data_IF_232173950172
#
_entry.id   IF_232173950172
#
_cell.length_a   1.000
_cell.length_b   1.000
_cell.length_c   1.000
_cell.angle_alpha   90.00
_cell.angle_beta   90.00
_cell.angle_gamma   90.00
#
_symmetry.space_group_name_H-M   'P 1'
#
loop_
_entity.id
_entity.type
_entity.pdbx_description
1 polymer ?
#
# COMPACT_ATOMS: atom_id res chain seq x y z
N UNK A 1 -40.62 40.34 -2.51
CA UNK A 1 -39.24 40.75 -3.30
C UNK A 1 -38.45 41.00 -1.93
N UNK A 2 -37.54 39.91 -0.94
CA UNK A 2 -36.58 39.90 -0.07
C UNK A 2 -35.90 38.37 0.72
N UNK A 3 -36.21 37.59 0.18
CA UNK A 3 -35.99 36.64 0.73
C UNK A 3 -34.83 35.70 0.37
N UNK A 4 -34.22 36.13 -0.74
CA UNK A 4 -33.05 35.47 -1.42
C UNK A 4 -31.89 35.93 -1.11
N UNK A 5 -31.48 37.00 -0.90
CA UNK A 5 -30.73 37.61 -0.41
C UNK A 5 -30.06 37.23 0.75
N UNK A 6 -30.39 37.40 1.87
CA UNK A 6 -30.67 36.33 3.41
C UNK A 6 -29.67 35.20 3.43
N UNK A 7 -30.12 34.43 2.59
CA UNK A 7 -29.59 33.15 2.42
C UNK A 7 -28.04 33.11 1.91
N UNK A 8 -27.86 33.54 0.80
CA UNK A 8 -26.72 33.39 -0.01
C UNK A 8 -25.54 34.57 0.78
N UNK A 9 -26.26 35.32 1.54
CA UNK A 9 -25.26 36.31 2.63
C UNK A 9 -25.01 35.63 3.83
N UNK A 10 -26.03 34.40 4.29
CA UNK A 10 -25.71 34.04 5.89
C UNK A 10 -24.88 32.29 5.06
N UNK A 11 -24.66 31.82 3.82
CA UNK A 11 -24.20 30.78 4.06
C UNK A 11 -22.68 31.54 3.17
N UNK A 12 -22.42 32.87 3.15
CA UNK A 12 -21.42 33.43 2.80
C UNK A 12 -20.86 33.56 4.01
N UNK A 13 -21.03 34.01 5.15
CA UNK A 13 -20.31 34.05 6.51
C UNK A 13 -20.48 32.88 7.07
N UNK A 14 -21.17 32.01 7.20
CA UNK A 14 -20.86 30.67 7.59
C UNK A 14 -19.41 30.02 7.38
N UNK A 15 -19.50 30.17 6.01
CA UNK A 15 -18.29 29.26 5.00
C UNK A 15 -16.81 30.24 5.79
N UNK A 16 -17.16 31.62 5.96
CA UNK A 16 -15.91 32.37 5.92
C UNK A 16 -15.25 31.91 7.43
N UNK A 17 -16.43 32.02 8.32
CA UNK A 17 -16.37 31.82 9.65
C UNK A 17 -15.82 30.04 10.02
N UNK A 18 -16.00 28.88 8.89
CA UNK A 18 -15.99 28.05 8.97
C UNK A 18 -14.23 27.80 8.36
N UNK A 19 -13.55 28.92 7.73
CA UNK A 19 -12.53 28.47 7.06
C UNK A 19 -11.54 29.57 8.10
N UNK A 20 -12.31 30.45 8.77
CA UNK A 20 -11.79 31.41 10.17
C UNK A 20 -10.80 30.35 11.41
N UNK A 21 -12.07 29.20 11.26
CA UNK A 21 -12.11 28.43 12.51
C UNK A 21 -10.47 27.43 11.61
N UNK A 22 -10.74 26.92 10.76
CA UNK A 22 -9.97 25.47 10.04
C UNK A 22 -8.63 25.93 9.96
N UNK A 23 -8.29 27.47 10.14
CA UNK A 23 -7.16 28.43 10.12
C UNK A 23 -6.86 28.69 11.21
N UNK A 24 -7.36 29.00 12.61
CA UNK A 24 -7.08 28.70 13.57
C UNK A 24 -6.39 27.57 13.97
N UNK A 25 -7.31 26.58 13.79
CA UNK A 25 -6.56 25.00 14.13
C UNK A 25 -5.83 24.70 13.91
N UNK A 26 -5.23 25.17 12.27
CA UNK A 26 -3.81 24.89 11.71
C UNK A 26 -3.05 25.36 12.15
N UNK A 27 -3.32 26.56 12.85
CA UNK A 27 -2.35 27.53 13.45
C UNK A 27 -1.79 26.90 14.73
N UNK A 28 -2.94 26.13 15.48
CA UNK A 28 -2.83 25.70 16.79
C UNK A 28 -1.83 24.50 16.20
N UNK A 29 -2.34 23.39 15.45
CA UNK A 29 -1.19 22.35 15.18
C UNK A 29 0.23 22.91 15.18
N UNK A 30 0.55 23.55 14.25
CA UNK A 30 1.42 24.21 13.98
C UNK A 30 2.22 24.65 14.80
N UNK A 31 1.72 25.40 15.70
CA UNK A 31 2.84 25.91 17.18
C UNK A 31 3.04 24.36 18.13
N UNK A 32 2.26 23.44 18.49
CA UNK A 32 2.02 22.07 18.89
C UNK A 32 3.56 21.24 18.37
N UNK A 33 3.42 21.51 16.91
CA UNK A 33 4.86 20.38 16.25
C UNK A 33 5.31 20.95 16.32
N UNK A 34 6.12 22.51 16.05
CA UNK A 34 6.80 23.40 16.36
C UNK A 34 7.39 23.02 17.57
N UNK A 35 6.69 23.10 18.64
CA UNK A 35 7.55 22.90 20.60
C UNK A 35 8.06 21.72 20.30
N UNK A 36 7.26 20.36 19.60
CA UNK A 36 8.06 19.55 19.97
C UNK A 36 9.35 18.90 19.07
N UNK A 37 10.58 18.18 19.92
CA UNK A 37 11.87 17.81 19.72
C UNK A 37 11.62 16.83 18.26
N UNK A 38 10.51 15.61 18.80
CA UNK A 38 10.57 15.27 18.03
C UNK A 38 10.04 14.94 16.87
N UNK A 39 10.56 14.44 15.56
CA UNK A 39 9.50 14.60 14.41
C UNK A 39 8.76 13.08 13.93
N UNK A 40 7.46 13.86 13.57
CA UNK A 40 6.25 13.02 13.54
C UNK A 40 6.59 12.51 11.48
N UNK A 41 6.50 11.00 11.46
CA UNK A 41 6.38 10.33 10.00
C UNK A 41 5.02 9.48 10.42
N UNK A 42 4.06 10.67 9.02
CA UNK A 42 2.69 9.72 8.98
C UNK A 42 2.86 8.89 7.36
N UNK A 43 2.68 8.05 7.48
CA UNK A 43 2.87 6.26 6.80
C UNK A 43 1.26 6.28 5.90
N UNK A 44 0.82 7.02 4.38
CA UNK A 44 0.08 6.70 4.27
C UNK A 44 0.14 5.25 2.79
N UNK A 45 -0.30 4.11 3.16
CA UNK A 45 -0.34 2.97 2.62
C UNK A 45 -1.48 3.10 1.76
N UNK A 46 -1.49 1.86 0.44
CA UNK A 46 -2.38 1.33 -0.05
C UNK A 46 -3.07 2.62 -1.16
N UNK A 47 -2.53 3.79 -1.55
CA UNK A 47 -3.18 4.97 -2.09
C UNK A 47 -3.42 4.00 -3.36
N UNK A 48 -3.09 3.58 -4.05
CA UNK A 48 -3.16 2.85 -5.46
C UNK A 48 -4.92 2.09 -5.30
N UNK A 49 -4.98 2.03 -4.08
CA UNK A 49 -6.10 1.05 -4.07
C UNK A 49 -7.63 1.88 -3.52
N UNK A 50 -7.64 3.29 -3.58
CA UNK A 50 -8.35 4.53 -3.88
C UNK A 50 -8.49 4.84 -5.29
N UNK A 51 -10.05 5.23 -5.53
CA UNK A 51 -10.66 5.73 -6.78
C UNK A 51 -9.59 7.37 -7.06
N UNK A 52 -9.41 7.76 -8.72
CA UNK A 52 -8.81 8.62 -9.08
C UNK A 52 -9.47 9.87 -8.09
N UNK A 53 -10.51 9.92 -8.22
CA UNK A 53 -10.75 11.14 -7.05
C UNK A 53 -10.31 11.47 -5.49
N UNK A 54 -10.16 10.22 -5.12
CA UNK A 54 -9.77 10.03 -3.85
C UNK A 54 -8.45 10.18 -3.75
N UNK A 55 -7.40 9.77 -4.82
CA UNK A 55 -6.17 9.85 -4.85
C UNK A 55 -5.79 10.91 -5.39
N UNK A 56 -6.73 11.87 -5.94
CA UNK A 56 -6.36 13.20 -5.89
C UNK A 56 -6.60 14.33 -5.10
N UNK A 57 -7.45 14.05 -4.25
CA UNK A 57 -7.88 14.98 -3.10
C UNK A 57 -6.82 14.39 -1.93
N UNK A 58 -6.02 13.47 -2.01
CA UNK A 58 -5.22 13.10 -0.83
C UNK A 58 -3.69 13.72 -1.16
N UNK A 59 -3.55 14.02 -3.08
CA UNK A 59 -2.07 14.57 -3.15
C UNK A 59 -2.61 15.93 -2.72
N UNK A 60 -3.41 16.46 -3.03
CA UNK A 60 -4.03 18.15 -3.01
C UNK A 60 -4.11 18.44 -1.39
N UNK A 61 -4.65 18.00 -0.42
CA UNK A 61 -4.53 17.97 0.89
C UNK A 61 -2.99 18.06 1.58
N UNK A 62 -2.51 16.94 1.00
CA UNK A 62 -0.85 16.58 1.54
C UNK A 62 0.15 18.20 0.68
N UNK A 63 -0.32 18.49 -0.52
CA UNK A 63 0.02 19.82 -1.07
C UNK A 63 -0.55 21.34 -0.48
N UNK A 64 -1.75 21.19 0.30
CA UNK A 64 -2.41 22.75 0.48
C UNK A 64 -2.51 22.92 1.91
N UNK A 65 -2.74 22.03 2.23
CA UNK A 65 -2.77 21.59 4.10
C UNK A 65 -1.81 21.27 4.93
N UNK A 66 -1.59 19.93 4.60
CA UNK A 66 -0.41 18.95 5.35
C UNK A 66 0.62 19.54 5.58
N UNK A 67 1.34 20.66 5.08
CA UNK A 67 2.48 21.13 5.34
C UNK A 67 2.71 21.90 6.68
N UNK A 68 3.19 20.48 7.26
CA UNK A 68 3.59 21.32 8.78
C UNK A 68 4.54 20.94 9.38
N UNK A 69 5.57 21.55 10.31
CA UNK A 69 6.71 21.55 10.85
C UNK A 69 7.05 20.29 11.32
N UNK A 70 8.22 19.87 11.43
CA UNK A 70 8.46 18.56 12.09
C UNK A 70 7.74 17.32 11.89
N UNK A 71 7.03 17.46 10.58
CA UNK A 71 5.86 16.33 9.54
C UNK A 71 7.30 16.40 8.18
N UNK A 72 6.82 14.93 8.63
CA UNK A 72 7.56 13.81 7.13
C UNK A 72 6.16 12.94 6.97
N UNK A 73 6.10 12.78 5.32
CA UNK A 73 4.59 12.00 4.41
C UNK A 73 5.79 10.75 3.99
N UNK A 74 5.45 9.48 4.57
CA UNK A 74 5.66 8.34 3.75
C UNK A 74 5.16 8.14 2.75
N UNK A 75 4.62 8.03 1.24
CA UNK A 75 3.49 8.17 0.68
C UNK A 75 4.16 6.48 -0.24
N UNK A 76 3.13 5.31 -0.15
CA UNK A 76 3.49 4.01 -0.31
C UNK A 76 2.28 3.52 -1.46
N UNK A 77 2.80 3.36 -3.12
CA UNK A 77 1.99 3.66 -3.81
C UNK A 77 1.88 2.93 -4.95
N UNK A 78 1.91 2.13 -6.05
CA UNK A 78 1.85 1.84 -7.03
C UNK A 78 2.23 3.20 -8.27
N UNK A 79 3.03 3.31 -8.71
CA UNK A 79 3.40 4.97 -9.68
C UNK A 79 2.29 4.87 -10.77
N UNK A 80 2.19 4.22 -11.52
CA UNK A 80 1.74 4.02 -12.45
C UNK A 80 0.78 4.32 -12.54
N UNK A 81 -0.53 3.70 -11.37
CA UNK A 81 -1.96 3.99 -10.87
C UNK A 81 -2.04 5.18 -10.60
N UNK A 82 -1.23 5.85 -9.69
CA UNK A 82 -1.50 7.11 -9.54
C UNK A 82 -0.79 8.26 -10.34
N UNK A 83 0.15 8.21 -11.12
CA UNK A 83 0.50 8.83 -12.28
C UNK A 83 -1.65 9.08 -13.11
N UNK A 84 -1.89 7.86 -13.76
CA UNK A 84 -3.40 7.86 -14.33
C UNK A 84 -3.86 8.74 -13.58
N UNK A 85 -4.09 8.35 -12.21
CA UNK A 85 -5.31 9.18 -11.36
C UNK A 85 -5.09 11.03 -11.42
N UNK A 86 -3.86 11.06 -11.23
CA UNK A 86 -3.24 12.46 -11.56
C UNK A 86 -2.65 13.14 -13.08
N UNK A 87 -3.71 12.68 -14.05
CA UNK A 87 -3.36 13.16 -15.43
C UNK A 87 -4.44 14.51 -15.66
N UNK A 88 -5.89 14.46 -14.98
CA UNK A 88 -6.47 15.49 -15.31
C UNK A 88 -6.36 16.85 -14.39
N UNK A 89 -4.91 16.59 -12.92
CA UNK A 89 -5.04 17.62 -12.25
C UNK A 89 -4.22 18.97 -12.87
N UNK A 90 -3.01 18.50 -13.47
CA UNK A 90 -2.80 19.69 -14.47
C UNK A 90 -2.13 19.07 -15.97
N UNK A 91 -2.83 19.53 -17.04
CA UNK A 91 -2.46 20.19 -18.48
C UNK A 91 -2.53 18.49 -18.96
N UNK A 92 -2.54 17.60 -18.11
CA UNK A 92 -2.84 15.97 -18.91
C UNK A 92 -1.31 15.48 -18.57
N UNK A 93 -0.40 15.96 -17.43
CA UNK A 93 0.99 14.83 -17.05
C UNK A 93 0.62 14.57 -15.60
N UNK A 94 0.43 13.28 -15.19
CA UNK A 94 0.09 13.01 -13.58
C UNK A 94 1.39 13.09 -13.03
N UNK A 95 2.84 12.41 -14.41
CA UNK A 95 4.03 12.22 -13.71
C UNK A 95 4.76 13.28 -13.27
N UNK A 96 4.63 14.96 -13.93
CA UNK A 96 5.32 15.92 -13.83
C UNK A 96 4.08 16.85 -12.02
N UNK A 97 2.99 16.24 -12.16
CA UNK A 97 2.74 16.61 -10.89
C UNK A 97 2.88 16.11 -9.49
N UNK A 98 3.36 14.68 -9.81
CA UNK A 98 4.12 13.63 -8.85
C UNK A 98 5.61 14.31 -8.16
N UNK A 99 6.28 15.02 -9.39
CA UNK A 99 7.78 15.32 -9.32
C UNK A 99 7.52 16.81 -8.76
N UNK A 100 6.37 17.27 -8.70
CA UNK A 100 6.67 18.49 -7.94
C UNK A 100 6.10 18.52 -6.32
N UNK A 101 5.28 17.49 -6.05
CA UNK A 101 5.14 16.63 -5.04
C UNK A 101 5.85 15.99 -4.21
N UNK A 102 6.48 15.30 -4.63
CA UNK A 102 7.18 14.31 -4.21
C UNK A 102 8.76 14.46 -3.85
N UNK A 103 9.08 15.04 -2.84
CA UNK A 103 10.54 15.27 -2.91
C UNK A 103 11.70 14.35 -2.72
N UNK A 104 11.63 13.26 -2.27
CA UNK A 104 12.34 12.12 -2.28
C UNK A 104 11.78 10.67 -2.98
N UNK A 105 12.09 10.46 -4.45
CA UNK A 105 11.12 9.14 -4.66
C UNK A 105 12.23 8.06 -4.11
N UNK A 106 11.69 6.60 -3.98
CA UNK A 106 12.35 5.65 -3.87
C UNK A 106 11.59 4.58 -4.08
N UNK A 107 12.57 3.86 -5.29
CA UNK A 107 11.97 3.01 -5.68
C UNK A 107 12.30 1.43 -5.26
N UNK A 108 11.38 0.77 -4.88
CA UNK A 108 11.44 -0.82 -4.19
C UNK A 108 12.01 -1.33 -5.37
N UNK A 109 13.01 -2.46 -5.33
CA UNK A 109 13.33 -2.90 -6.78
C UNK A 109 12.72 -4.24 -6.21
N UNK A 110 12.86 -4.87 -8.26
CA UNK A 110 12.28 -6.15 -7.81
C UNK A 110 13.23 -6.68 -7.72
N UNK A 111 12.12 -8.41 -7.05
CA UNK A 111 12.56 -9.00 -5.98
C UNK A 111 13.01 -10.39 -7.53
N UNK A 112 14.96 -10.87 -7.40
CA UNK A 112 15.04 -11.51 -8.10
C UNK A 112 14.25 -12.78 -8.20
N UNK A 113 14.37 -13.60 -9.14
CA UNK A 113 13.79 -15.21 -9.43
C UNK A 113 14.74 -15.85 -8.12
N UNK A 114 15.88 -16.13 -7.93
CA UNK A 114 16.56 -16.90 -6.96
C UNK A 114 15.65 -16.60 -5.72
N UNK A 115 15.51 -15.42 -5.23
CA UNK A 115 15.58 -14.48 -4.11
C UNK A 115 14.44 -15.09 -3.56
N UNK A 116 13.50 -15.03 -4.67
CA UNK A 116 12.15 -15.85 -4.27
C UNK A 116 12.20 -17.21 -4.15
N UNK A 117 12.69 -18.07 -5.03
CA UNK A 117 12.93 -19.85 -4.94
C UNK A 117 13.35 -19.79 -3.61
N UNK A 118 14.90 -19.09 -3.03
CA UNK A 118 15.25 -18.87 -1.59
C UNK A 118 14.68 -19.15 -0.85
N UNK A 119 13.48 -18.37 -0.65
CA UNK A 119 12.52 -17.63 0.58
C UNK A 119 11.01 -19.07 0.41
N UNK A 120 10.87 -18.52 -0.83
CA UNK A 120 9.78 -20.20 -0.81
C UNK A 120 10.43 -21.67 -0.18
N UNK A 121 11.73 -21.96 -0.81
CA UNK A 121 11.91 -23.23 -0.36
C UNK A 121 12.39 -23.38 0.98
N UNK A 122 12.74 -21.87 2.43
CA UNK A 122 12.88 -21.89 3.20
C UNK A 122 11.61 -21.89 4.05
N UNK A 123 10.52 -21.35 3.30
CA UNK A 123 8.61 -21.45 4.39
C UNK A 123 8.55 -23.05 3.67
N UNK A 124 8.76 -23.54 2.86
CA UNK A 124 8.37 -25.04 2.41
C UNK A 124 8.91 -25.95 3.82
N UNK A 125 10.34 -25.72 3.37
CA UNK A 125 11.49 -26.62 4.98
C UNK A 125 10.52 -26.55 6.03
N UNK A 126 10.36 -25.30 6.86
CA UNK A 126 9.29 -24.65 7.76
C UNK A 126 8.05 -26.22 7.95
N UNK A 127 7.59 -25.73 6.66
CA UNK A 127 6.29 -27.03 6.37
C UNK A 127 6.24 -28.06 6.89
N UNK A 128 7.36 -28.82 6.47
CA UNK A 128 7.89 -29.81 6.09
C UNK A 128 8.74 -30.48 7.79
N UNK A 129 9.23 -29.78 8.32
CA UNK A 129 9.52 -29.94 9.82
C UNK A 129 8.04 -30.47 10.69
N UNK A 130 7.56 -29.26 10.37
CA UNK A 130 6.16 -29.41 11.35
C UNK A 130 5.28 -30.36 11.20
N UNK A 131 5.25 -31.33 10.14
CA UNK A 131 4.46 -31.94 9.44
C UNK A 131 5.45 -33.39 9.06
N UNK A 132 6.48 -33.84 10.30
CA UNK A 132 7.54 -34.85 10.09
C UNK A 132 7.33 -36.21 9.24
N UNK A 133 5.83 -37.07 8.99
CA UNK A 133 5.00 -37.72 8.55
C UNK A 133 4.49 -38.00 7.09
N UNK A 134 5.39 -37.00 6.41
CA UNK A 134 4.97 -36.78 4.99
C UNK A 134 5.86 -37.04 4.28
N UNK A 135 5.10 -38.15 3.07
CA UNK A 135 5.69 -38.63 2.20
C UNK A 135 6.41 -37.67 1.81
N UNK A 136 7.91 -38.18 0.64
CA UNK A 136 8.76 -36.96 0.14
C UNK A 136 9.58 -37.55 -1.17
N UNK A 137 9.02 -37.43 -2.45
CA UNK A 137 10.10 -37.79 -3.40
C UNK A 137 10.21 -36.70 -4.16
N UNK A 138 11.53 -36.61 -4.26
CA UNK A 138 12.34 -35.43 -4.79
C UNK A 138 12.29 -35.25 -6.18
N UNK A 139 12.45 -36.33 -7.22
CA UNK A 139 11.70 -36.40 -8.71
C UNK A 139 10.27 -36.36 -9.24
N UNK A 140 9.53 -36.38 -8.12
CA UNK A 140 8.05 -36.25 -8.59
C UNK A 140 8.15 -34.53 -8.22
N UNK A 141 8.57 -34.24 -7.51
CA UNK A 141 8.66 -32.92 -6.55
C UNK A 141 9.36 -31.92 -7.91
N UNK A 142 10.49 -32.39 -8.24
CA UNK A 142 11.06 -31.44 -9.09
C UNK A 142 10.10 -31.15 -10.53
N UNK A 143 9.95 -32.13 -10.83
CA UNK A 143 9.17 -32.27 -12.22
C UNK A 143 7.44 -31.14 -11.74
N UNK A 144 7.17 -31.38 -10.77
CA UNK A 144 5.93 -30.56 -10.14
C UNK A 144 6.06 -29.14 -10.12
N UNK A 145 7.35 -28.68 -9.27
CA UNK A 145 8.06 -27.81 -9.20
C UNK A 145 8.19 -26.86 -9.89
N UNK A 146 9.00 -27.26 -11.32
CA UNK A 146 8.64 -26.59 -12.50
C UNK A 146 7.72 -26.34 -13.63
N UNK A 147 6.81 -27.14 -13.58
CA UNK A 147 5.38 -27.29 -14.25
C UNK A 147 4.57 -26.58 -13.51
N UNK A 148 4.14 -26.92 -12.19
CA UNK A 148 2.92 -26.40 -11.51
C UNK A 148 3.53 -25.00 -10.51
N UNK A 149 4.37 -25.78 -10.36
CA UNK A 149 4.86 -24.29 -8.79
C UNK A 149 5.55 -22.97 -9.54
N UNK A 150 6.49 -23.15 -10.19
CA UNK A 150 7.53 -22.15 -10.19
C UNK A 150 7.19 -21.12 -11.32
N UNK A 151 6.24 -21.15 -11.95
CA UNK A 151 5.29 -20.50 -13.33
C UNK A 151 4.98 -19.11 -12.48
N UNK A 152 4.08 -19.91 -11.48
CA UNK A 152 2.70 -19.31 -10.50
C UNK A 152 3.77 -18.14 -9.45
N UNK A 153 4.85 -18.59 -9.33
CA UNK A 153 5.77 -17.65 -7.79
C UNK A 153 6.37 -16.80 -9.23
N UNK A 154 5.50 -15.39 -8.31
CA UNK A 154 5.96 -13.97 -9.58
C UNK A 154 6.68 -13.11 -8.27
N UNK A 155 5.53 -13.15 -7.29
CA UNK A 155 5.85 -11.87 -6.19
C UNK A 155 5.88 -12.84 -4.34
N UNK A 156 6.35 -12.44 -3.54
CA UNK A 156 6.73 -12.59 -2.21
C UNK A 156 4.87 -13.03 -2.16
N UNK A 157 3.83 -12.69 -2.08
CA UNK A 157 2.61 -12.66 -2.14
C UNK A 157 2.11 -13.97 -2.60
N UNK A 158 2.26 -14.43 -3.45
CA UNK A 158 2.13 -15.91 -3.92
C UNK A 158 2.93 -17.05 -3.26
N UNK A 159 4.04 -17.07 -3.13
CA UNK A 159 4.33 -17.52 -1.99
C UNK A 159 3.82 -17.68 -0.26
N UNK A 160 3.48 -16.70 0.42
CA UNK A 160 2.93 -16.29 1.36
C UNK A 160 1.03 -17.21 1.13
N UNK A 161 1.27 -16.89 0.13
CA UNK A 161 -0.52 -17.58 -0.50
C UNK A 161 -0.98 -19.40 -0.52
N UNK A 162 0.52 -19.54 -1.28
CA UNK A 162 0.87 -21.14 -1.17
C UNK A 162 0.93 -21.78 -0.20
N UNK A 163 1.87 -21.25 0.68
CA UNK A 163 2.01 -22.10 2.25
C UNK A 163 0.90 -22.01 3.27
N UNK A 164 0.46 -20.53 3.06
CA UNK A 164 -0.65 -20.77 4.01
C UNK A 164 -2.06 -21.79 3.13
N UNK A 165 -2.33 -21.54 2.43
CA UNK A 165 -2.95 -23.57 1.40
C UNK A 165 -2.42 -24.62 1.95
N UNK A 166 -1.27 -24.68 2.02
CA UNK A 166 -0.59 -25.91 2.39
C UNK A 166 -0.75 -26.10 3.85
N UNK A 167 -0.45 -25.44 4.82
CA UNK A 167 -0.91 -25.72 5.89
C UNK A 167 -2.39 -25.82 6.58
N UNK A 168 -3.30 -25.46 5.78
CA UNK A 168 -4.30 -25.61 6.12
C UNK A 168 -4.82 -26.75 5.16
N UNK A 169 -4.44 -27.58 4.40
CA UNK A 169 -4.61 -28.45 3.57
C UNK A 169 -4.39 -29.63 4.89
N UNK A 170 -2.93 -29.14 5.46
CA UNK A 170 -2.02 -30.42 6.30
C UNK A 170 -2.54 -30.51 7.33
N UNK A 171 -3.37 -29.54 7.83
CA UNK A 171 -4.00 -30.11 9.10
C UNK A 171 -5.28 -30.77 9.35
N UNK A 172 -5.85 -31.11 8.18
CA UNK A 172 -7.06 -32.03 7.59
C UNK A 172 -6.87 -33.05 7.40
N UNK A 173 -5.21 -34.17 7.03
CA UNK A 173 -4.96 -35.10 6.17
C UNK A 173 -4.12 -35.68 6.91
N UNK A 174 -4.31 -37.20 6.72
CA UNK A 174 -3.66 -38.29 7.14
C UNK A 174 -2.18 -38.53 6.56
N UNK A 175 -1.50 -39.13 7.42
CA UNK A 175 0.16 -39.85 6.90
C UNK A 175 0.12 -40.28 6.01
N UNK A 176 -0.40 -40.37 4.78
CA UNK A 176 -0.33 -41.29 3.66
C UNK A 176 -0.31 -40.32 1.74
N UNK A 177 -0.15 -38.89 2.21
CA UNK A 177 0.17 -38.83 1.31
C UNK A 177 1.81 -38.08 0.92
N UNK A 178 1.69 -38.19 -0.87
CA UNK A 178 3.05 -37.21 -0.96
C UNK A 178 2.75 -36.33 -0.79
N UNK A 179 3.96 -35.11 0.07
CA UNK A 179 3.70 -33.54 -0.41
C UNK A 179 3.67 -32.96 -1.52
N UNK A 180 4.15 -33.40 -2.54
CA UNK A 180 4.02 -32.91 -4.17
C UNK A 180 3.01 -32.96 -4.26
N UNK A 181 1.86 -34.40 -3.93
CA UNK A 181 0.41 -34.32 -4.76
C UNK A 181 -0.04 -33.03 -3.90
N UNK A 182 0.03 -32.16 -2.97
CA UNK A 182 -0.66 -31.33 -1.90
C UNK A 182 -0.73 -30.19 -3.11
N UNK A 183 0.69 -30.10 -3.88
CA UNK A 183 0.85 -28.17 -4.51
C UNK A 183 -0.03 -28.40 -5.99
#
# INVERSE_FOLDING_TARGET
MGKWGFSRLGQKIQKGLDELDVLKQKNQVIQLLSAQSNRVLVVLDDIDRLNNEQIRYIFQLITSVARFPNMTYLLVFDKEIVVEALKDVQSGNGQDYLEKVIQMPIQIPNIQRSDLHNFLFEQLDKIIIDFKDLGYNQKHWQQLFQSCVDPFITHLRDINRLCNALRFKLTGISSEIDFADML
#
